data_IF_931341595899
#
_entry.id   IF_931341595899
#
_cell.length_a   1.000
_cell.length_b   1.000
_cell.length_c   1.000
_cell.angle_alpha   90.00
_cell.angle_beta   90.00
_cell.angle_gamma   90.00
#
_symmetry.space_group_name_H-M   'P 1'
#
loop_
_entity.id
_entity.type
_entity.pdbx_description
1 polymer ?
#
# COMPACT_ATOMS: atom_id res chain seq x y z
N UNK A 1 -5.62 17.51 30.41
CA UNK A 1 -5.00 15.81 30.12
C UNK A 1 -6.26 15.28 29.50
N UNK A 2 -5.48 14.76 28.03
CA UNK A 2 -6.13 14.71 26.95
C UNK A 2 -6.59 13.07 27.00
N UNK A 3 -8.08 12.40 26.75
CA UNK A 3 -8.11 11.63 27.18
C UNK A 3 -7.62 10.46 25.70
N UNK A 4 -6.69 9.73 26.38
CA UNK A 4 -6.07 8.83 25.34
C UNK A 4 -7.40 7.95 24.85
N UNK A 5 -7.53 8.14 23.45
CA UNK A 5 -8.68 7.01 22.69
C UNK A 5 -7.56 6.56 22.63
N UNK A 6 -7.98 5.06 23.36
CA UNK A 6 -7.61 3.73 23.13
C UNK A 6 -8.10 3.27 21.67
N UNK A 7 -7.81 2.84 20.82
CA UNK A 7 -8.58 2.55 19.79
C UNK A 7 -8.26 0.97 20.08
N UNK A 8 -9.16 0.58 20.48
CA UNK A 8 -9.22 -1.03 20.45
C UNK A 8 -9.47 -2.32 19.43
N UNK A 9 -9.65 -1.12 18.50
CA UNK A 9 -10.02 -2.18 16.75
C UNK A 9 -8.21 -2.80 16.30
N UNK A 10 -7.28 -2.13 16.71
CA UNK A 10 -6.14 -3.19 16.70
C UNK A 10 -5.91 -4.23 16.97
N UNK A 11 -6.69 -4.67 17.85
CA UNK A 11 -6.27 -6.05 18.83
C UNK A 11 -6.72 -7.29 18.42
N UNK A 12 -6.02 -7.39 17.10
CA UNK A 12 -6.70 -8.85 16.55
C UNK A 12 -6.09 -8.88 14.82
N UNK A 13 -5.22 -7.36 14.83
CA UNK A 13 -5.06 -7.36 13.73
C UNK A 13 -3.10 -8.07 13.52
N UNK A 14 -3.32 -9.28 11.82
CA UNK A 14 -2.32 -9.91 11.67
C UNK A 14 -1.55 -8.26 10.88
N UNK A 15 -0.02 -8.33 10.92
CA UNK A 15 0.48 -7.27 10.18
C UNK A 15 -0.24 -6.94 8.76
N UNK A 16 -0.52 -7.88 8.22
CA UNK A 16 -1.17 -7.27 6.96
C UNK A 16 -2.92 -7.14 6.86
N UNK A 17 -3.70 -7.08 8.00
CA UNK A 17 -4.76 -6.99 7.76
C UNK A 17 -5.25 -5.00 8.26
N UNK A 18 -4.49 -4.21 8.49
CA UNK A 18 -4.93 -3.10 8.63
C UNK A 18 -4.96 -2.48 7.46
N UNK A 19 -4.27 -2.56 6.70
CA UNK A 19 -4.78 -2.16 5.34
C UNK A 19 -5.93 -2.39 4.58
N UNK A 20 -6.26 -3.89 4.75
CA UNK A 20 -7.67 -4.31 4.22
C UNK A 20 -8.97 -3.51 5.10
N UNK A 21 -8.49 -3.59 6.32
CA UNK A 21 -9.38 -3.22 7.02
C UNK A 21 -10.31 -1.63 6.78
N UNK A 22 -8.83 -0.85 6.38
CA UNK A 22 -9.13 0.52 6.18
C UNK A 22 -10.01 0.37 4.66
N UNK A 23 -9.28 -0.52 3.98
CA UNK A 23 -10.38 -0.67 2.40
C UNK A 23 -11.76 -1.52 2.37
N UNK A 24 -12.17 -2.06 3.39
CA UNK A 24 -13.16 -2.45 3.96
C UNK A 24 -14.40 -1.09 4.04
N UNK A 25 -13.82 -0.70 5.19
CA UNK A 25 -14.67 0.61 5.73
C UNK A 25 -14.76 1.70 4.53
N UNK A 26 -13.48 2.14 3.71
CA UNK A 26 -13.42 3.04 2.38
C UNK A 26 -14.42 2.26 1.39
N UNK A 27 -14.64 0.70 1.61
CA UNK A 27 -16.04 -0.13 0.20
C UNK A 27 -17.16 0.48 1.30
N UNK A 28 -17.39 0.49 2.33
CA UNK A 28 -18.77 0.33 2.71
C UNK A 28 -19.23 2.05 2.93
N UNK A 29 -18.15 3.14 2.95
CA UNK A 29 -18.59 4.18 2.99
C UNK A 29 -18.53 4.76 1.72
N UNK A 30 -18.29 4.33 0.56
CA UNK A 30 -18.19 4.82 -0.57
C UNK A 30 -20.04 4.46 -1.24
N UNK A 31 -20.02 3.07 -0.99
CA UNK A 31 -21.00 2.63 -1.83
C UNK A 31 -22.12 3.20 -1.04
N UNK A 32 -22.31 3.53 0.39
CA UNK A 32 -23.42 4.98 1.42
C UNK A 32 -23.37 5.61 0.46
N UNK A 33 -21.93 6.59 0.10
CA UNK A 33 -22.60 8.01 -0.42
C UNK A 33 -22.82 8.03 -1.86
N UNK A 34 -22.42 6.91 -2.70
CA UNK A 34 -23.13 6.60 -3.96
C UNK A 34 -24.43 6.17 -3.60
N UNK A 35 -25.01 5.53 -2.80
CA UNK A 35 -26.09 5.04 -2.69
C UNK A 35 -26.93 3.44 -4.00
N UNK A 36 -25.47 2.72 -3.78
CA UNK A 36 -25.54 1.67 -4.35
C UNK A 36 -24.10 0.62 -4.10
N UNK A 37 -24.47 -0.77 -4.50
CA UNK A 37 -23.50 -1.50 -4.60
C UNK A 37 -22.32 -1.34 -5.42
N UNK A 38 -21.44 -0.20 -5.44
CA UNK A 38 -20.93 -0.35 -6.82
C UNK A 38 -19.70 -0.77 -6.19
N UNK A 39 -19.30 -1.23 -5.00
CA UNK A 39 -18.06 -2.42 -4.95
C UNK A 39 -18.91 -3.27 -4.36
N UNK A 40 -18.54 -4.48 -4.45
CA UNK A 40 -19.01 -5.90 -3.82
C UNK A 40 -18.65 -5.74 -2.40
N UNK A 41 -19.66 -5.76 -1.15
CA UNK A 41 -19.30 -5.74 -0.18
C UNK A 41 -18.37 -6.59 0.60
N UNK A 42 -16.95 -5.99 0.80
CA UNK A 42 -16.06 -7.03 1.64
C UNK A 42 -16.16 -7.38 2.89
N UNK A 43 -16.49 -8.69 3.26
CA UNK A 43 -16.12 -9.37 4.52
C UNK A 43 -15.50 -9.55 5.36
N UNK A 44 -15.53 -9.29 6.73
CA UNK A 44 -14.57 -9.67 7.63
C UNK A 44 -13.24 -10.88 7.34
N UNK A 45 -13.86 -11.87 7.25
CA UNK A 45 -12.76 -13.32 6.50
C UNK A 45 -12.51 -12.78 5.24
N UNK A 46 -12.64 -12.00 4.54
CA UNK A 46 -11.81 -11.80 2.92
C UNK A 46 -10.88 -11.44 3.44
N UNK A 47 -9.35 -12.02 3.22
CA UNK A 47 -8.40 -11.29 3.96
C UNK A 47 -7.41 -12.14 3.45
N UNK A 48 -6.29 -11.57 2.77
CA UNK A 48 -4.93 -12.14 2.48
C UNK A 48 -4.88 -12.81 1.11
N UNK A 49 -4.00 -14.14 0.78
CA UNK A 49 -3.90 -14.85 -0.04
C UNK A 49 -5.25 -15.21 -0.75
N UNK A 50 -5.96 -15.96 0.44
CA UNK A 50 -7.28 -16.99 -0.26
C UNK A 50 -8.43 -15.92 -0.03
N UNK A 51 -8.02 -14.23 -0.41
CA UNK A 51 -9.51 -13.89 -0.45
C UNK A 51 -10.34 -14.06 -1.92
N UNK A 52 -11.87 -13.65 -1.98
CA UNK A 52 -12.57 -13.79 -3.11
C UNK A 52 -12.24 -12.18 -3.66
N UNK A 53 -12.11 -11.57 -2.66
CA UNK A 53 -12.74 -9.94 -3.63
C UNK A 53 -11.36 -9.58 -4.18
N UNK A 54 -11.28 -9.24 -5.00
CA UNK A 54 -10.44 -8.24 -6.04
C UNK A 54 -9.77 -7.11 -5.48
N UNK A 55 -10.46 -6.46 -4.85
CA UNK A 55 -9.59 -5.20 -3.88
C UNK A 55 -8.98 -5.85 -2.94
N UNK A 56 -9.12 -6.79 -2.14
CA UNK A 56 -8.25 -7.37 -0.97
C UNK A 56 -7.36 -8.08 -1.66
N UNK A 57 -7.63 -8.78 -2.95
CA UNK A 57 -5.90 -9.33 -3.38
C UNK A 57 -5.13 -8.30 -3.95
N UNK A 58 -5.71 -7.15 -4.47
CA UNK A 58 -4.82 -6.28 -5.07
C UNK A 58 -4.11 -5.85 -3.90
N UNK A 59 -4.88 -5.11 -2.93
CA UNK A 59 -4.10 -4.10 -2.14
C UNK A 59 -2.99 -5.30 -1.13
N UNK A 60 -3.44 -6.44 -1.01
CA UNK A 60 -2.56 -7.52 -0.20
C UNK A 60 -1.29 -7.44 -1.42
N UNK A 61 -1.90 -8.10 -2.71
CA UNK A 61 -0.18 -8.51 -3.28
C UNK A 61 0.42 -7.75 -3.56
N UNK A 62 0.32 -5.95 -3.20
CA UNK A 62 1.69 -5.24 -3.18
C UNK A 62 2.62 -5.82 -2.35
N UNK A 63 2.39 -6.43 -1.15
CA UNK A 63 3.20 -6.52 -0.20
C UNK A 63 4.11 -8.10 -0.48
N UNK A 64 3.66 -9.01 -1.28
CA UNK A 64 3.84 -10.37 -1.34
C UNK A 64 4.12 -10.67 -2.93
N UNK A 65 5.62 -10.31 -3.31
CA UNK A 65 6.09 -10.35 -4.68
C UNK A 65 5.87 -11.81 -5.34
N UNK A 66 6.07 -12.64 -4.53
CA UNK A 66 6.41 -14.14 -4.72
C UNK A 66 4.68 -15.14 -5.10
N UNK A 67 3.65 -14.18 -4.93
CA UNK A 67 2.45 -14.80 -5.13
C UNK A 67 2.20 -14.69 -6.26
N UNK A 68 0.77 -15.30 -7.04
CA UNK A 68 0.46 -14.97 -8.00
C UNK A 68 -0.37 -13.34 -8.99
N UNK A 69 -0.78 -12.92 -7.13
CA UNK A 69 -0.94 -11.47 -7.80
C UNK A 69 0.12 -10.84 -7.14
N UNK A 70 1.30 -11.06 -6.96
CA UNK A 70 2.42 -9.60 -6.85
C UNK A 70 3.14 -10.40 -8.17
N UNK A 71 3.37 -11.52 -8.87
CA UNK A 71 3.40 -11.51 -10.02
C UNK A 71 2.61 -10.88 -11.31
N UNK A 72 1.88 -10.76 -10.94
CA UNK A 72 0.73 -10.11 -11.96
C UNK A 72 0.90 -8.56 -11.96
N UNK A 73 1.68 -7.75 -10.54
CA UNK A 73 2.06 -6.78 -9.96
C UNK A 73 3.19 -6.11 -10.89
N UNK A 74 4.02 -7.09 -10.77
CA UNK A 74 5.30 -7.52 -11.47
C UNK A 74 5.21 -7.25 -12.99
N UNK A 75 4.59 -8.06 -13.60
CA UNK A 75 3.93 -7.77 -14.83
C UNK A 75 3.53 -6.53 -15.58
N UNK A 76 2.69 -6.38 -14.14
CA UNK A 76 1.77 -4.80 -15.20
C UNK A 76 2.93 -3.87 -15.27
N UNK A 77 4.08 -3.42 -14.12
CA UNK A 77 4.84 -2.38 -14.51
C UNK A 77 5.94 -2.86 -15.23
N UNK A 78 6.18 -4.20 -15.69
CA UNK A 78 7.06 -4.75 -16.90
C UNK A 78 8.73 -4.71 -15.82
N UNK A 79 8.60 -5.45 -15.00
CA UNK A 79 9.76 -5.66 -14.02
C UNK A 79 10.45 -6.59 -14.39
N UNK A 80 11.20 -6.89 -15.09
CA UNK A 80 12.45 -8.21 -15.59
C UNK A 80 13.09 -9.01 -13.90
N UNK A 81 13.02 -10.13 -14.21
CA UNK A 81 13.50 -11.18 -13.25
C UNK A 81 13.05 -11.46 -11.96
N UNK A 82 13.06 -12.50 -11.01
CA UNK A 82 12.29 -12.86 -10.37
C UNK A 82 12.50 -11.90 -9.20
N UNK A 83 10.73 -11.85 -8.79
CA UNK A 83 10.11 -10.56 -7.76
C UNK A 83 10.63 -11.61 -6.81
N UNK A 84 11.70 -12.41 -5.98
CA UNK A 84 11.76 -13.16 -4.98
C UNK A 84 11.44 -12.19 -3.76
N UNK A 85 12.04 -11.16 -3.78
CA UNK A 85 11.54 -9.99 -2.76
C UNK A 85 11.79 -8.75 -3.67
N UNK A 86 10.66 -7.74 -2.95
CA UNK A 86 10.58 -6.38 -3.92
C UNK A 86 11.75 -5.60 -2.76
N UNK A 87 11.48 -6.43 -1.25
CA UNK A 87 11.33 -5.27 -0.05
C UNK A 87 13.04 -4.96 0.10
N UNK A 88 13.95 -5.85 -1.02
CA UNK A 88 15.20 -5.92 -1.50
C UNK A 88 15.83 -5.21 -2.84
N UNK A 89 14.54 -5.20 -3.35
CA UNK A 89 14.63 -4.35 -4.76
C UNK A 89 14.68 -3.39 -4.66
N UNK A 90 15.46 -2.08 -4.50
CA UNK A 90 15.67 -0.74 -4.37
C UNK A 90 14.73 -0.22 -5.02
N UNK A 91 14.62 -0.39 -6.79
CA UNK A 91 14.07 0.17 -7.51
C UNK A 91 12.57 0.45 -7.38
N UNK A 92 12.32 -0.63 -6.30
CA UNK A 92 10.80 -0.94 -6.32
C UNK A 92 9.65 -0.41 -4.96
N UNK A 93 10.78 0.01 -4.20
CA UNK A 93 10.17 0.68 -2.87
C UNK A 93 9.06 1.68 -2.78
N UNK A 94 9.28 2.20 -4.18
CA UNK A 94 8.18 3.30 -4.24
C UNK A 94 6.76 2.98 -4.25
N UNK A 95 6.37 1.80 -4.25
CA UNK A 95 5.51 0.74 -4.31
C UNK A 95 4.92 0.51 -2.97
N UNK A 96 6.18 0.77 -1.98
CA UNK A 96 5.61 0.89 -0.66
C UNK A 96 5.50 2.81 -0.13
N UNK A 97 5.71 3.44 -0.54
CA UNK A 97 6.19 4.71 -0.28
C UNK A 97 7.23 4.72 0.44
N UNK A 98 8.43 3.87 0.38
CA UNK A 98 10.02 3.76 0.55
C UNK A 98 10.66 4.70 -0.14
N UNK A 99 11.81 4.54 0.38
CA UNK A 99 12.86 5.31 -0.40
C UNK A 99 13.68 4.33 -1.14
N UNK A 100 13.98 4.26 -2.25
CA UNK A 100 14.69 3.69 -2.71
C UNK A 100 16.51 4.16 -2.66
N UNK A 101 17.38 3.68 -2.70
CA UNK A 101 18.42 3.51 -3.10
C UNK A 101 19.59 2.97 -3.54
N UNK A 102 20.36 3.18 -4.13
CA UNK A 102 21.80 3.13 -4.93
C UNK A 102 23.17 3.65 -4.53
N UNK A 103 24.45 2.14 -4.10
CA UNK A 103 25.67 2.55 -3.63
C UNK A 103 25.31 3.61 -2.30
N UNK A 104 24.85 2.83 -1.56
CA UNK A 104 24.28 3.28 -0.10
C UNK A 104 23.92 4.74 -0.15
N UNK A 105 23.31 5.09 -1.03
CA UNK A 105 22.63 6.42 -0.88
C UNK A 105 21.25 6.76 -1.46
N UNK A 106 20.74 6.77 0.25
CA UNK A 106 18.54 6.66 0.09
C UNK A 106 18.44 7.85 -0.79
N UNK A 107 17.75 7.49 -1.64
CA UNK A 107 16.98 8.61 -2.58
C UNK A 107 16.39 9.91 -1.66
N UNK A 108 16.14 11.42 -2.58
CA UNK A 108 15.55 12.41 -1.49
C UNK A 108 14.22 11.68 -1.41
N UNK A 109 13.72 12.46 -0.56
CA UNK A 109 11.97 11.92 -0.08
C UNK A 109 11.56 12.48 -1.48
N UNK A 110 11.41 13.66 -2.22
CA UNK A 110 10.81 13.97 -3.19
C UNK A 110 11.04 13.06 -4.54
N UNK A 111 12.15 12.61 -4.33
CA UNK A 111 11.82 11.62 -5.45
C UNK A 111 10.95 10.44 -5.33
N UNK A 112 10.51 9.90 -3.93
CA UNK A 112 10.47 8.86 -3.73
C UNK A 112 8.25 9.17 -3.85
N UNK A 113 8.26 10.43 -3.66
CA UNK A 113 6.87 10.96 -3.60
C UNK A 113 6.42 11.15 -5.11
N UNK A 114 7.59 11.59 -6.08
CA UNK A 114 7.06 12.00 -7.71
C UNK A 114 6.93 10.56 -8.36
N UNK A 115 7.71 9.27 -7.86
CA UNK A 115 7.59 7.71 -8.52
C UNK A 115 6.32 7.57 -7.68
N UNK A 116 5.96 7.62 -6.65
CA UNK A 116 4.77 6.92 -5.74
C UNK A 116 3.46 7.68 -7.01
N UNK A 117 3.64 8.85 -7.07
CA UNK A 117 2.27 9.07 -7.43
C UNK A 117 2.63 8.86 -9.35
N UNK A 118 3.68 8.65 -10.00
CA UNK A 118 3.72 7.53 -11.31
C UNK A 118 2.99 6.46 -11.07
N UNK A 119 3.14 5.94 -10.37
CA UNK A 119 2.63 4.55 -9.74
C UNK A 119 1.18 4.49 -9.51
N UNK A 120 0.62 5.34 -8.69
CA UNK A 120 -0.69 5.79 -8.29
C UNK A 120 -1.67 6.48 -9.85
N UNK A 121 -1.09 7.32 -10.17
CA UNK A 121 -1.52 7.60 -12.16
C UNK A 121 -1.34 6.25 -12.41
N UNK A 122 -0.76 5.68 -12.88
CA UNK A 122 -0.17 4.76 -13.99
C UNK A 122 -1.34 3.34 -13.60
N UNK A 123 -1.38 2.96 -12.20
CA UNK A 123 -2.20 2.17 -11.83
C UNK A 123 -3.97 2.38 -11.65
N UNK A 124 -4.11 3.90 -11.34
CA UNK A 124 -5.45 4.08 -11.67
C UNK A 124 -6.29 4.20 -13.09
N UNK A 125 -5.04 4.72 -14.12
CA UNK A 125 -5.59 4.80 -15.74
C UNK A 125 -5.60 3.73 -16.54
N UNK A 126 -5.42 2.87 -15.88
CA UNK A 126 -5.65 1.06 -16.20
C UNK A 126 -6.91 0.61 -15.56
N UNK A 127 -6.83 1.16 -14.60
CA UNK A 127 -8.32 0.69 -13.29
C UNK A 127 -9.26 1.43 -14.25
N UNK A 128 -9.34 2.48 -14.63
CA UNK A 128 -10.52 3.50 -15.45
C UNK A 128 -10.49 2.49 -16.56
N UNK A 129 -9.49 2.13 -17.45
CA UNK A 129 -9.25 1.39 -19.04
C UNK A 129 -10.37 -0.05 -18.52
N UNK A 130 -9.84 -0.85 -17.60
CA UNK A 130 -10.53 -2.12 -17.06
C UNK A 130 -12.08 -1.60 -17.04
N UNK A 131 -12.21 -1.02 -15.89
CA UNK A 131 -13.80 -0.31 -15.78
C UNK A 131 -14.58 -0.20 -16.92
N UNK A 132 -13.91 0.63 -18.17
CA UNK A 132 -14.53 0.67 -19.18
C UNK A 132 -14.89 0.07 -20.04
N UNK A 133 -13.76 -1.08 -20.09
CA UNK A 133 -14.06 -2.14 -21.41
C UNK A 133 -15.07 -3.28 -20.15
N UNK A 134 -15.21 -2.99 -19.35
CA UNK A 134 -15.80 -4.06 -18.38
C UNK A 134 -15.19 -5.45 -17.72
N UNK A 135 -14.00 -5.26 -17.39
CA UNK A 135 -12.96 -6.02 -16.96
C UNK A 135 -12.89 -5.49 -15.58
N UNK A 136 -14.64 -5.97 -14.72
CA UNK A 136 -14.43 -5.79 -13.23
C UNK A 136 -13.30 -6.04 -12.42
N UNK A 137 -13.38 -7.59 -12.66
CA UNK A 137 -11.70 -8.17 -11.91
C UNK A 137 -10.88 -7.37 -11.90
N UNK A 138 -9.99 -6.93 -13.07
CA UNK A 138 -8.78 -6.30 -13.19
C UNK A 138 -9.16 -4.59 -12.87
N UNK A 139 -10.62 -3.88 -12.85
CA UNK A 139 -10.76 -2.69 -12.21
C UNK A 139 -10.62 -2.74 -10.66
N UNK A 140 -11.05 -3.72 -9.74
CA UNK A 140 -11.01 -3.86 -8.21
C UNK A 140 -9.78 -4.35 -7.87
N UNK A 141 -9.06 -5.31 -8.55
CA UNK A 141 -7.41 -5.31 -8.50
C UNK A 141 -6.74 -3.87 -8.17
N UNK A 142 -6.52 -3.32 -9.64
CA UNK A 142 -5.89 -2.64 -9.58
C UNK A 142 -6.37 -1.14 -8.34
N UNK A 143 -7.75 -0.93 -8.41
CA UNK A 143 -7.54 0.05 -7.18
C UNK A 143 -7.52 -0.46 -5.68
N UNK A 144 -7.62 -1.87 -5.86
CA UNK A 144 -6.71 -2.61 -4.10
C UNK A 144 -5.32 -2.21 -3.82
N UNK A 145 -4.49 -2.64 -5.31
CA UNK A 145 -2.99 -2.21 -5.74
C UNK A 145 -2.54 -0.37 -5.26
N UNK A 146 -3.74 0.48 -6.03
CA UNK A 146 -3.15 1.78 -5.96
C UNK A 146 -3.96 2.04 -4.22
N UNK A 147 -4.65 1.63 -3.96
CA UNK A 147 -5.07 1.85 -1.55
C UNK A 147 -3.91 1.88 -1.34
N UNK A 148 -2.90 0.55 -1.28
CA UNK A 148 -1.81 -0.11 -0.52
C UNK A 148 -1.08 1.11 -0.93
N UNK A 149 -0.44 1.49 -1.72
CA UNK A 149 0.52 2.79 -2.06
C UNK A 149 0.25 3.53 -1.28
N UNK A 150 -1.07 4.26 -1.37
CA UNK A 150 -1.65 5.42 -0.61
C UNK A 150 -1.32 5.57 0.85
N UNK A 151 -2.44 4.12 1.51
CA UNK A 151 -2.12 3.56 2.66
C UNK A 151 -0.53 3.77 3.52
N UNK A 152 0.29 3.06 2.89
CA UNK A 152 1.82 3.18 3.10
C UNK A 152 2.22 4.54 3.25
N UNK A 153 1.96 5.27 2.70
CA UNK A 153 2.12 6.81 2.92
C UNK A 153 1.66 7.67 3.65
N UNK A 154 0.42 7.00 4.68
CA UNK A 154 0.00 7.20 6.19
C UNK A 154 0.28 6.24 7.10
N UNK A 155 0.98 5.21 6.80
CA UNK A 155 1.94 4.21 7.69
C UNK A 155 3.15 4.81 8.54
N UNK A 156 3.46 5.21 9.78
CA UNK A 156 4.51 5.56 10.51
C UNK A 156 5.56 4.46 10.47
N UNK A 157 5.39 3.66 9.96
CA UNK A 157 6.60 2.35 9.47
C UNK A 157 7.04 3.08 8.37
N UNK A 158 6.04 3.81 7.46
CA UNK A 158 6.72 4.23 5.93
C UNK A 158 7.11 5.80 5.63
N UNK A 159 6.88 6.49 6.92
CA UNK A 159 6.89 7.92 7.21
C UNK A 159 6.88 8.50 8.16
N UNK A 160 7.88 9.36 8.51
CA UNK A 160 8.11 10.25 10.03
C UNK A 160 7.36 11.52 9.35
N UNK A 161 6.16 12.25 10.13
CA UNK A 161 5.13 12.72 9.54
C UNK A 161 6.15 14.13 11.21
N UNK A 162 5.89 15.17 10.77
CA UNK A 162 5.73 16.41 11.91
C UNK A 162 4.96 16.39 13.23
N UNK A 163 5.48 16.28 14.47
CA UNK A 163 4.88 16.62 15.73
C UNK A 163 3.62 17.35 15.78
N UNK A 164 3.77 18.65 15.37
CA UNK A 164 3.09 19.65 15.40
C UNK A 164 1.89 19.67 14.17
N UNK A 165 2.40 19.01 13.39
CA UNK A 165 1.55 19.31 11.72
C UNK A 165 1.22 18.19 11.05
N UNK A 166 0.65 16.63 11.75
CA UNK A 166 1.10 15.63 10.88
C UNK A 166 0.44 15.83 9.76
N UNK A 167 -0.17 16.67 9.03
CA UNK A 167 -0.01 16.63 7.48
C UNK A 167 1.27 17.03 6.56
N UNK A 168 2.31 17.14 7.14
CA UNK A 168 3.40 17.21 6.80
C UNK A 168 4.32 16.40 7.19
N UNK A 169 5.13 15.76 5.89
CA UNK A 169 6.03 14.46 6.07
C UNK A 169 7.64 15.34 6.16
N UNK A 170 8.27 14.71 7.18
CA UNK A 170 9.25 15.17 7.94
C UNK A 170 10.29 14.16 7.48
N UNK A 171 10.17 13.01 6.78
CA UNK A 171 11.15 12.02 6.54
C UNK A 171 10.39 10.63 5.60
N UNK A 172 10.83 9.97 4.84
CA UNK A 172 10.41 8.76 4.05
C UNK A 172 11.25 8.01 5.11
N UNK A 173 11.07 6.66 4.83
CA UNK A 173 11.79 5.70 5.61
C UNK A 173 12.88 4.73 4.47
N UNK A 174 13.73 3.95 4.78
CA UNK A 174 14.09 2.87 4.14
C UNK A 174 13.82 1.92 4.38
N UNK A 175 13.81 0.51 3.57
CA UNK A 175 14.08 -0.72 4.38
C UNK A 175 14.68 -1.62 4.61
N UNK A 176 14.78 -2.28 5.72
CA UNK A 176 15.76 -2.67 6.40
C UNK A 176 17.30 -2.46 6.18
N UNK A 177 17.34 -1.09 5.59
CA UNK A 177 19.40 -1.03 5.60
C UNK A 177 19.25 0.27 6.62
N UNK A 178 19.76 0.47 7.53
CA UNK A 178 20.61 2.39 8.61
C UNK A 178 21.12 3.17 7.40
N UNK A 179 20.27 4.06 7.30
CA UNK A 179 21.42 5.14 6.95
C UNK A 179 21.56 6.93 7.45
N UNK A 180 22.51 6.98 7.62
CA UNK A 180 22.28 8.40 8.93
C UNK A 180 21.70 9.35 8.77
N UNK A 181 20.51 9.99 9.39
CA UNK A 181 19.53 10.80 9.73
C UNK A 181 17.92 10.11 8.65
N UNK A 182 17.98 9.09 8.08
CA UNK A 182 17.01 8.38 7.59
C UNK A 182 15.95 7.34 8.65
N UNK A 183 14.63 7.75 8.51
CA UNK A 183 13.98 6.34 9.12
C UNK A 183 14.34 5.44 8.47
N UNK A 184 14.05 4.07 9.35
CA UNK A 184 13.86 2.69 8.87
C UNK A 184 12.45 2.37 9.13
N UNK A 185 12.40 1.43 8.31
CA UNK A 185 11.14 0.59 8.18
C UNK A 185 11.97 -0.77 8.65
N UNK A 186 11.46 -1.73 8.90
CA UNK A 186 12.03 -3.22 9.62
C UNK A 186 11.35 -4.08 8.59
N UNK A 187 12.24 -5.33 8.55
CA UNK A 187 11.02 -6.54 7.91
C UNK A 187 9.52 -6.95 8.80
N UNK A 188 9.64 -6.22 10.07
CA UNK A 188 8.39 -6.83 10.61
C UNK A 188 8.26 -5.69 11.26
N UNK A 189 7.58 -4.67 10.81
CA UNK A 189 7.53 -3.66 11.50
C UNK A 189 5.93 -3.61 12.22
N UNK A 190 5.57 -3.65 13.59
CA UNK A 190 4.38 -3.27 14.02
C UNK A 190 3.52 -1.96 13.96
N UNK A 191 4.38 -1.18 12.98
CA UNK A 191 3.56 0.27 12.82
C UNK A 191 3.30 0.24 11.09
N UNK A 192 3.26 -1.19 10.74
CA UNK A 192 2.81 -1.41 9.28
C UNK A 192 0.82 -2.14 9.65
N UNK A 193 0.87 -2.40 10.91
CA UNK A 193 -0.20 -3.07 11.34
C UNK A 193 -1.30 -2.07 11.76
#
# INVERSE_FOLDING_TARGET
MSPTVSFAWLTGASASSGHEHILRIAVDETNKKIGSNFYEKITYFDEGLTATSKLILGNHATDFPTTEGGKAIAKFYNFQGSTSDWHHKKELQNLHFLRSWDDCNPQLPIDVIEKSFLAIDQATSAAIEAYKSGDSDLFQYLVGHVTHIIQDGFSPAHVRRNKEDPSKVDDICVYSDEFDEVCVHEDLDVRDS
#
